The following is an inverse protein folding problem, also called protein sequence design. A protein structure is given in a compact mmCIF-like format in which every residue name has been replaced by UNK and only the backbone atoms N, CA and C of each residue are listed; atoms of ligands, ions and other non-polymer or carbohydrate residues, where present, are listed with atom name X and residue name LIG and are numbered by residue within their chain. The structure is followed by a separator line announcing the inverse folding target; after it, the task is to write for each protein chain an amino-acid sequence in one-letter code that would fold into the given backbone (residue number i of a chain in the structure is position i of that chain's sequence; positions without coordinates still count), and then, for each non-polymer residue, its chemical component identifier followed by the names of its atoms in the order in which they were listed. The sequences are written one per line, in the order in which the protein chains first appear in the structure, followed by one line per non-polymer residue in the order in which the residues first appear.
data_IF_403629822530
#
_entry.id   IF_403629822530
#
_cell.length_a   1.000
_cell.length_b   1.000
_cell.length_c   1.000
_cell.angle_alpha   90.00
_cell.angle_beta   90.00
_cell.angle_gamma   90.00
#
_symmetry.space_group_name_H-M   'P 1'
#
loop_
_entity.id
_entity.type
_entity.pdbx_description
1 polymer ?
#
# COMPACT_ATOMS: atom_id res chain seq x y z
N UNK A 1 -0.52 38.75 -18.01
CA UNK A 1 -2.14 37.51 -18.01
C UNK A 1 -1.73 36.36 -19.13
N UNK A 2 -1.53 36.91 -20.49
CA UNK A 2 -1.47 35.97 -21.91
C UNK A 2 -0.09 34.76 -21.81
N UNK A 3 1.41 35.41 -21.41
CA UNK A 3 2.52 34.96 -20.69
C UNK A 3 2.05 33.89 -19.80
N UNK A 4 1.37 33.71 -18.77
CA UNK A 4 1.15 33.00 -18.06
C UNK A 4 0.13 32.07 -17.84
N UNK A 5 -1.00 32.29 -18.66
CA UNK A 5 -2.06 31.13 -19.53
C UNK A 5 -1.55 30.50 -20.41
N UNK A 6 -0.60 30.94 -20.88
CA UNK A 6 0.11 30.54 -22.26
C UNK A 6 1.45 29.13 -21.75
N UNK A 7 2.12 29.61 -20.86
CA UNK A 7 2.72 28.52 -19.65
C UNK A 7 2.02 27.27 -18.96
N UNK A 8 0.67 27.49 -18.62
CA UNK A 8 -0.18 27.11 -18.23
C UNK A 8 -0.66 25.93 -19.12
N UNK A 9 -1.05 26.01 -20.32
CA UNK A 9 -1.70 25.88 -21.41
C UNK A 9 -0.59 24.63 -21.83
N UNK A 10 0.69 24.97 -22.26
CA UNK A 10 1.82 24.30 -22.42
C UNK A 10 2.19 23.04 -21.28
N UNK A 11 2.05 23.38 -20.38
CA UNK A 11 2.40 22.53 -19.12
C UNK A 11 1.06 21.55 -18.99
N UNK A 12 0.37 21.92 -19.11
CA UNK A 12 -1.44 20.76 -19.35
C UNK A 12 -1.01 20.03 -20.78
N UNK A 13 -0.36 20.67 -21.42
CA UNK A 13 -0.60 19.86 -23.24
C UNK A 13 0.75 18.42 -22.82
N UNK A 14 2.03 18.65 -22.30
CA UNK A 14 3.09 18.15 -21.83
C UNK A 14 2.22 17.01 -21.03
N UNK A 15 1.69 17.72 -19.72
CA UNK A 15 1.22 16.55 -18.80
C UNK A 15 0.01 15.63 -19.35
N UNK A 16 -0.46 15.89 -20.68
CA UNK A 16 -1.79 15.19 -20.95
C UNK A 16 -1.08 14.53 -21.69
N UNK A 17 0.16 14.67 -22.82
CA UNK A 17 1.13 13.92 -23.52
C UNK A 17 1.41 12.74 -22.88
N UNK A 18 2.07 12.96 -21.30
CA UNK A 18 2.77 12.19 -20.94
C UNK A 18 2.00 10.71 -20.74
N UNK A 19 0.51 11.32 -19.94
CA UNK A 19 -0.01 10.54 -19.68
C UNK A 19 -1.03 9.09 -20.50
N UNK A 20 -0.82 9.93 -21.63
CA UNK A 20 -1.66 9.77 -22.80
C UNK A 20 -0.50 8.07 -23.31
N UNK A 21 1.11 8.32 -23.72
CA UNK A 21 2.05 7.60 -23.55
C UNK A 21 2.11 6.59 -22.43
N UNK A 22 1.89 6.68 -21.10
CA UNK A 22 2.10 6.31 -19.97
C UNK A 22 0.54 4.89 -20.20
N UNK A 23 -0.53 5.60 -20.54
CA UNK A 23 -1.23 4.26 -21.28
C UNK A 23 -1.52 4.12 -22.73
N UNK A 24 -0.94 3.98 -23.52
CA UNK A 24 -0.52 2.86 -24.33
C UNK A 24 0.47 2.33 -23.99
N UNK A 25 1.54 2.47 -22.90
CA UNK A 25 2.63 1.62 -22.45
C UNK A 25 1.37 0.77 -21.61
N UNK A 26 0.74 0.76 -21.06
CA UNK A 26 0.44 0.11 -20.37
C UNK A 26 -0.96 -0.84 -20.76
N UNK A 27 -1.61 -0.50 -22.13
CA UNK A 27 -2.40 -1.75 -22.65
C UNK A 27 -1.35 -2.82 -23.76
N UNK A 28 -0.30 -1.79 -23.92
CA UNK A 28 0.75 -2.97 -24.63
C UNK A 28 1.31 -3.81 -23.56
N UNK A 29 1.23 -3.44 -22.22
CA UNK A 29 1.87 -4.40 -21.57
C UNK A 29 0.85 -5.43 -21.35
N UNK A 30 -0.27 -4.43 -20.91
CA UNK A 30 -1.34 -5.89 -20.85
C UNK A 30 -1.42 -7.01 -21.90
N UNK A 31 -1.47 -6.48 -23.25
CA UNK A 31 -1.53 -6.98 -24.29
C UNK A 31 -0.83 -8.07 -24.18
N UNK A 32 0.35 -7.95 -23.97
CA UNK A 32 2.05 -8.89 -24.44
C UNK A 32 1.85 -10.00 -23.18
N UNK A 33 1.31 -9.20 -21.90
CA UNK A 33 0.92 -10.67 -20.82
C UNK A 33 -0.33 -11.58 -21.27
N UNK A 34 -1.00 -11.30 -22.19
CA UNK A 34 -2.49 -11.95 -22.42
C UNK A 34 -1.51 -13.04 -23.75
N UNK A 35 -0.91 -12.64 -24.27
CA UNK A 35 -0.13 -13.48 -25.42
C UNK A 35 0.77 -14.42 -25.31
N UNK A 36 1.49 -13.89 -24.12
CA UNK A 36 2.63 -14.63 -23.34
C UNK A 36 1.58 -16.09 -22.72
N UNK A 37 0.88 -16.60 -22.23
CA UNK A 37 -0.11 -17.15 -21.75
C UNK A 37 -0.41 -18.30 -22.86
N UNK A 38 -0.27 -17.63 -23.69
CA UNK A 38 -1.10 -18.73 -24.47
C UNK A 38 -0.22 -19.77 -25.22
N UNK A 39 0.79 -20.68 -24.75
CA UNK A 39 1.15 -21.98 -25.64
C UNK A 39 0.50 -23.13 -24.60
N UNK A 40 0.03 -23.98 -25.50
CA UNK A 40 -0.16 -25.37 -25.09
C UNK A 40 0.33 -26.12 -24.95
N UNK A 41 1.16 -26.96 -24.00
CA UNK A 41 1.70 -28.09 -23.57
C UNK A 41 0.99 -29.25 -23.88
N UNK A 42 2.21 -29.72 -24.81
CA UNK A 42 1.99 -31.17 -25.08
C UNK A 42 3.07 -31.98 -24.24
N UNK A 43 2.92 -33.01 -24.27
CA UNK A 43 4.05 -34.28 -23.62
C UNK A 43 3.41 -34.52 -22.38
N UNK A 44 3.56 -35.53 -21.72
CA UNK A 44 3.35 -36.79 -20.52
C UNK A 44 4.25 -37.82 -21.45
N UNK A 45 5.13 -37.85 -20.61
CA UNK A 45 6.19 -39.34 -20.45
C UNK A 45 5.85 -39.46 -19.25
N UNK A 46 5.66 -40.76 -18.97
CA UNK A 46 5.69 -41.76 -17.57
C UNK A 46 7.02 -42.10 -16.98
N UNK A 47 7.71 -41.23 -16.21
CA UNK A 47 8.68 -41.97 -15.27
C UNK A 47 7.81 -42.63 -13.79
N UNK A 48 8.58 -44.40 -14.17
CA UNK A 48 9.01 -45.21 -13.22
C UNK A 48 9.60 -44.68 -11.82
N UNK A 49 8.96 -44.75 -11.05
CA UNK A 49 9.90 -45.03 -9.75
C UNK A 49 9.21 -45.35 -8.48
N UNK A 50 9.47 -46.78 -8.17
CA UNK A 50 9.90 -47.99 -7.22
C UNK A 50 9.41 -46.97 -6.18
N UNK A 51 8.69 -48.28 -5.05
CA UNK A 51 8.52 -48.64 -3.89
C UNK A 51 10.05 -48.81 -2.95
N UNK A 52 9.91 -48.27 -2.20
CA UNK A 52 9.46 -49.50 -0.68
C UNK A 52 9.21 -48.84 0.88
N UNK A 53 8.45 -48.97 1.56
CA UNK A 53 9.00 -49.27 3.07
C UNK A 53 7.70 -49.91 3.48
N UNK A 54 8.01 -51.19 4.51
CA UNK A 54 7.21 -52.03 5.73
C UNK A 54 7.65 -50.79 6.84
N UNK A 55 7.02 -50.57 7.92
CA UNK A 55 7.57 -51.34 8.80
C UNK A 55 6.80 -52.45 9.81
N UNK A 56 6.93 -53.04 10.58
CA UNK A 56 6.90 -54.23 11.18
C UNK A 56 6.46 -53.49 12.93
N UNK A 57 5.45 -53.63 13.69
CA UNK A 57 5.72 -53.76 15.26
C UNK A 57 4.42 -54.21 16.07
N UNK A 58 4.05 -55.47 16.06
CA UNK A 58 4.03 -55.76 17.29
C UNK A 58 3.26 -55.54 18.92
N UNK A 59 2.10 -55.92 18.93
CA UNK A 59 1.68 -56.46 20.87
C UNK A 59 0.30 -56.75 20.37
N UNK A 60 -0.62 -57.51 21.17
CA UNK A 60 -0.15 -59.02 21.69
C UNK A 60 -1.29 -59.50 22.97
N UNK A 61 -1.62 -60.87 22.35
CA UNK A 61 -2.64 -61.16 23.26
C UNK A 61 -3.09 -62.81 22.22
N UNK A 62 -2.63 -64.04 22.71
CA UNK A 62 -2.35 -65.12 23.67
C UNK A 62 -3.42 -64.71 24.84
N UNK A 63 -3.82 -65.60 24.24
CA UNK A 63 -4.10 -66.58 25.50
C UNK A 63 -4.68 -68.05 24.45
N UNK A 64 -3.97 -69.15 25.44
CA UNK A 64 -4.10 -70.54 25.13
C UNK A 64 -4.62 -71.27 25.62
N UNK A 65 -5.35 -72.72 24.55
CA UNK A 65 -5.87 -73.41 25.53
C UNK A 65 -7.29 -73.78 25.08
N UNK A 66 -7.96 -74.93 24.34
CA UNK A 66 -7.99 -76.21 24.85
C UNK A 66 -8.35 -77.21 23.92
N UNK A 67 -7.45 -77.95 23.42
CA UNK A 67 -7.81 -79.21 22.63
C UNK A 67 -9.34 -79.99 23.64
N UNK A 68 -9.88 -81.26 22.81
CA UNK A 68 -9.74 -82.46 23.12
C UNK A 68 -9.89 -83.00 22.16
N UNK A 69 -8.83 -84.37 21.72
CA UNK A 69 -8.68 -85.02 20.90
C UNK A 69 -7.94 -86.18 22.40
N UNK A 70 -9.67 -86.94 22.74
CA UNK A 70 -8.41 -88.28 23.72
C UNK A 70 -9.57 -89.24 22.57
N UNK A 71 -9.40 -90.29 21.95
CA UNK A 71 -9.14 -91.69 21.53
C UNK A 71 -9.74 -92.19 22.79
N UNK A 72 -10.53 -93.39 22.31
CA UNK A 72 -9.77 -94.88 22.23
C UNK A 72 -10.82 -96.36 21.93
N UNK A 73 -9.80 -96.90 21.48
CA UNK A 73 -10.44 -98.05 21.42
C UNK A 73 -11.29 -98.49 20.30
N UNK A 74 -10.63 -100.12 19.59
CA UNK A 74 -10.16 -100.91 19.25
C UNK A 74 -9.65 -101.36 18.29
N UNK A 75 -8.53 -102.32 17.97
CA UNK A 75 -8.87 -103.42 17.05
C UNK A 75 -8.38 -104.36 17.39
N UNK A 76 -9.54 -105.67 17.56
CA UNK A 76 -8.82 -106.74 16.70
C UNK A 76 -9.28 -107.40 15.47
N UNK A 77 -8.84 -107.68 14.31
CA UNK A 77 -8.55 -108.70 13.52
C UNK A 77 -8.50 -110.12 14.46
N UNK A 78 -9.19 -111.00 13.87
CA UNK A 78 -9.58 -112.37 13.96
C UNK A 78 -10.58 -112.69 13.03
N UNK A 79 -10.40 -113.56 12.33
CA UNK A 79 -10.98 -114.55 11.44
C UNK A 79 -10.97 -115.69 12.51
N UNK A 80 -12.35 -116.69 12.97
CA UNK A 80 -12.47 -117.92 12.07
C UNK A 80 -14.05 -117.59 11.43
N UNK A 81 -14.25 -118.84 10.36
CA UNK A 81 -15.28 -119.88 9.87
C UNK A 81 -15.93 -120.25 10.93
N UNK A 82 -17.80 -119.82 10.12
CA UNK A 82 -18.66 -121.05 10.71
C UNK A 82 -19.79 -120.65 9.74
N UNK A 83 -20.04 -121.35 9.01
CA UNK A 83 -21.69 -121.19 8.48
C UNK A 83 -22.56 -121.76 9.33
N UNK A 84 -23.58 -120.66 10.03
CA UNK A 84 -25.30 -121.05 10.06
C UNK A 84 -25.64 -119.83 10.70
N UNK A 85 -26.17 -118.68 10.07
CA UNK A 85 -27.09 -117.34 10.55
C UNK A 85 -27.00 -116.55 9.45
N UNK A 86 -27.17 -117.24 8.44
CA UNK A 86 -26.67 -115.89 7.00
C UNK A 86 -27.57 -114.94 6.62
N UNK A 87 -29.14 -114.86 7.41
CA UNK A 87 -29.95 -114.45 6.78
C UNK A 87 -30.41 -112.91 7.39
N UNK A 88 -29.95 -112.89 8.90
CA UNK A 88 -30.32 -111.87 9.95
C UNK A 88 -29.60 -110.81 9.63
N UNK A 89 -28.06 -111.00 9.94
CA UNK A 89 -26.54 -110.21 9.16
C UNK A 89 -26.93 -109.43 8.02
N UNK A 90 -27.38 -110.32 7.08
CA UNK A 90 -27.61 -109.75 5.67
C UNK A 90 -28.37 -108.33 5.86
N UNK A 91 -29.36 -108.21 6.50
CA UNK A 91 -30.33 -107.11 6.74
C UNK A 91 -29.85 -106.04 7.24
N UNK A 92 -29.55 -106.29 8.47
CA UNK A 92 -28.60 -105.21 9.56
C UNK A 92 -27.72 -104.84 8.23
N UNK A 93 -26.60 -105.18 7.68
CA UNK A 93 -25.61 -104.48 6.66
C UNK A 93 -26.29 -103.75 5.73
N UNK A 94 -27.46 -103.84 5.10
CA UNK A 94 -27.94 -103.19 4.33
C UNK A 94 -28.44 -101.71 5.00
N UNK A 95 -29.05 -101.83 6.40
CA UNK A 95 -29.72 -100.88 6.56
C UNK A 95 -28.44 -99.74 7.18
N UNK A 96 -27.24 -100.42 7.53
CA UNK A 96 -26.31 -99.85 8.05
C UNK A 96 -25.77 -98.44 6.44
N UNK A 97 -25.50 -99.75 5.37
CA UNK A 97 -25.31 -98.88 4.33
C UNK A 97 -26.08 -97.97 3.93
N UNK A 98 -27.49 -98.11 3.65
CA UNK A 98 -28.52 -97.09 3.51
C UNK A 98 -28.58 -95.74 4.47
N UNK A 99 -28.40 -96.15 5.64
CA UNK A 99 -27.87 -94.88 6.58
C UNK A 99 -26.62 -94.39 6.54
N UNK A 100 -25.52 -94.70 5.91
CA UNK A 100 -24.16 -93.84 5.82
C UNK A 100 -24.80 -93.33 4.03
N UNK A 101 -24.82 -94.07 3.65
CA UNK A 101 -25.82 -93.17 2.00
C UNK A 101 -26.56 -91.87 2.34
N UNK A 102 -27.16 -91.88 3.28
CA UNK A 102 -28.49 -90.69 3.00
C UNK A 102 -27.69 -89.79 4.32
N UNK A 103 -26.40 -90.07 5.27
CA UNK A 103 -25.32 -89.37 5.98
C UNK A 103 -24.63 -88.46 4.88
N UNK A 104 -24.12 -89.63 4.05
CA UNK A 104 -23.41 -89.28 2.46
C UNK A 104 -23.70 -88.13 1.92
N UNK A 105 -24.84 -88.31 1.68
CA UNK A 105 -25.79 -87.07 0.79
C UNK A 105 -26.11 -86.35 1.52
N UNK A 106 -26.62 -86.03 2.90
CA UNK A 106 -26.57 -84.64 3.79
C UNK A 106 -25.38 -83.92 4.10
N UNK A 107 -24.53 -84.85 4.09
CA UNK A 107 -22.98 -83.92 3.94
C UNK A 107 -22.65 -83.57 2.65
N UNK A 108 -22.73 -83.72 1.27
CA UNK A 108 -22.62 -83.61 0.38
C UNK A 108 -23.81 -82.53 -0.52
N UNK A 109 -25.08 -82.34 0.43
CA UNK A 109 -25.72 -81.08 0.12
C UNK A 109 -25.74 -80.19 1.36
N UNK A 110 -24.79 -80.15 2.30
CA UNK A 110 -23.82 -79.20 3.19
C UNK A 110 -23.01 -78.59 2.49
N UNK A 111 -21.94 -79.22 1.85
CA UNK A 111 -20.94 -79.03 1.49
C UNK A 111 -21.14 -78.18 0.03
N UNK A 112 -22.27 -78.34 -0.73
CA UNK A 112 -22.86 -77.61 -1.65
C UNK A 112 -23.66 -76.31 -1.43
N UNK A 113 -24.37 -76.33 -0.09
CA UNK A 113 -24.73 -75.09 0.48
C UNK A 113 -23.47 -74.26 0.77
N UNK A 114 -22.81 -74.95 1.65
CA UNK A 114 -20.65 -73.84 1.98
C UNK A 114 -20.75 -73.26 0.83
N UNK A 115 -20.98 -73.56 0.03
CA UNK A 115 -19.74 -73.68 -1.69
C UNK A 115 -20.71 -72.71 -2.21
N UNK A 116 -21.92 -72.61 -2.46
CA UNK A 116 -23.08 -71.45 -3.03
C UNK A 116 -22.33 -70.25 -1.74
N UNK A 117 -22.57 -70.25 -0.42
CA UNK A 117 -22.73 -69.50 0.35
C UNK A 117 -21.15 -68.50 0.31
N UNK A 118 -20.04 -69.61 0.09
CA UNK A 118 -18.85 -69.26 -0.12
C UNK A 118 -18.51 -68.55 -1.20
N UNK A 119 -19.24 -68.74 -2.55
CA UNK A 119 -19.39 -67.65 -3.90
C UNK A 119 -20.22 -66.83 -3.77
N UNK A 120 -21.54 -66.42 -3.24
CA UNK A 120 -21.94 -65.74 -2.40
C UNK A 120 -20.97 -64.67 -1.89
N UNK A 121 -20.49 -64.51 -1.06
CA UNK A 121 -19.42 -64.11 0.57
C UNK A 121 -18.55 -63.50 -0.93
N UNK A 122 -17.69 -64.01 -1.55
CA UNK A 122 -16.75 -63.66 -2.66
C UNK A 122 -17.27 -62.31 -3.85
N UNK A 123 -18.33 -63.02 -4.04
CA UNK A 123 -19.43 -61.55 -4.65
C UNK A 123 -19.32 -60.45 -4.05
N UNK A 124 -19.66 -60.66 -2.44
CA UNK A 124 -20.34 -59.53 -1.83
C UNK A 124 -18.81 -58.69 -1.29
N UNK A 125 -17.95 -59.20 -1.07
CA UNK A 125 -16.09 -58.47 -0.73
C UNK A 125 -15.82 -57.93 -2.47
N UNK A 126 -16.11 -58.74 -2.99
CA UNK A 126 -15.85 -58.02 -4.86
C UNK A 126 -16.33 -56.84 -4.70
N UNK A 127 -17.79 -56.59 -4.53
CA UNK A 127 -18.36 -55.14 -4.48
C UNK A 127 -17.81 -54.21 -3.53
N UNK A 128 -17.75 -55.01 -1.97
CA UNK A 128 -17.63 -53.99 -1.27
C UNK A 128 -16.10 -53.52 -1.53
N UNK A 129 -14.80 -53.93 -2.17
CA UNK A 129 -13.61 -53.54 -2.55
C UNK A 129 -13.70 -52.86 -3.63
N UNK A 130 -14.71 -52.72 -4.70
CA UNK A 130 -14.87 -51.93 -5.56
C UNK A 130 -15.66 -50.40 -4.79
N UNK A 131 -17.01 -50.30 -3.97
CA UNK A 131 -17.40 -49.70 -3.26
C UNK A 131 -16.51 -48.61 -2.36
N UNK A 132 -15.03 -49.23 -1.82
CA UNK A 132 -13.96 -48.53 -1.10
C UNK A 132 -12.96 -47.88 -2.10
N UNK A 133 -12.93 -48.34 -3.12
CA UNK A 133 -12.06 -47.98 -4.21
C UNK A 133 -12.41 -46.96 -4.69
N UNK A 134 -13.68 -46.59 -5.07
CA UNK A 134 -14.43 -45.53 -5.52
C UNK A 134 -14.36 -44.63 -4.85
N UNK A 135 -14.91 -45.01 -3.46
CA UNK A 135 -14.96 -43.61 -2.54
C UNK A 135 -13.24 -43.68 -2.31
N UNK A 136 -12.47 -44.23 -2.51
CA UNK A 136 -10.88 -43.60 -2.36
C UNK A 136 -10.73 -42.82 -3.41
N UNK A 137 -10.83 -42.72 -4.75
CA UNK A 137 -10.64 -42.03 -5.39
C UNK A 137 -11.60 -40.95 -5.70
N UNK A 138 -12.39 -40.54 -5.08
CA UNK A 138 -13.19 -39.54 -4.85
C UNK A 138 -12.98 -38.66 -3.33
N UNK A 139 -12.50 -39.48 -2.63
CA UNK A 139 -11.45 -38.76 -1.50
C UNK A 139 -10.12 -38.01 -1.94
N UNK A 140 -9.52 -38.86 -3.03
CA UNK A 140 -8.16 -38.14 -3.50
C UNK A 140 -8.66 -36.97 -4.23
N UNK A 141 -9.89 -37.19 -5.36
CA UNK A 141 -10.03 -35.89 -6.24
C UNK A 141 -10.26 -34.48 -5.39
N UNK A 142 -10.87 -35.35 -4.11
CA UNK A 142 -11.23 -34.06 -3.20
C UNK A 142 -10.36 -33.38 -2.28
N UNK A 143 -9.54 -34.47 -2.24
CA UNK A 143 -8.37 -33.45 -1.25
C UNK A 143 -7.27 -32.69 -2.57
N UNK A 144 -7.17 -32.70 -3.82
CA UNK A 144 -6.19 -32.13 -4.98
C UNK A 144 -7.22 -30.95 -4.73
N UNK A 145 -8.50 -31.34 -5.03
CA UNK A 145 -9.16 -29.72 -5.28
C UNK A 145 -9.16 -28.56 -4.24
N UNK A 146 -9.18 -29.24 -2.63
CA UNK A 146 -8.79 -28.33 -1.47
C UNK A 146 -7.70 -27.72 -1.69
N UNK A 147 -6.59 -28.75 -1.82
CA UNK A 147 -4.68 -27.88 -1.83
C UNK A 147 -5.10 -27.05 -3.19
N UNK A 148 -5.46 -27.45 -4.04
CA UNK A 148 -5.84 -26.45 -5.26
C UNK A 148 -6.29 -25.15 -4.76
N UNK A 149 -7.47 -25.01 -3.78
CA UNK A 149 -8.11 -23.86 -3.56
C UNK A 149 -7.43 -23.58 -2.32
N UNK A 150 -7.24 -23.92 -1.32
CA UNK A 150 -5.82 -23.13 -0.24
C UNK A 150 -4.58 -22.67 -0.98
N UNK A 151 -4.13 -23.26 -1.99
CA UNK A 151 -3.29 -22.55 -2.59
C UNK A 151 -3.89 -20.79 -3.38
N UNK A 152 -5.04 -20.98 -3.80
CA UNK A 152 -5.29 -19.81 -4.47
C UNK A 152 -5.96 -18.71 -3.18
N UNK A 153 -6.50 -19.29 -2.45
CA UNK A 153 -6.74 -18.50 -0.95
C UNK A 153 -5.50 -18.15 -0.38
N UNK A 154 -4.28 -18.46 -0.59
CA UNK A 154 -3.25 -18.13 0.55
C UNK A 154 -2.72 -16.56 -0.72
N UNK A 155 -2.77 -16.96 -1.79
CA UNK A 155 -2.15 -16.02 -3.16
C UNK A 155 -2.90 -14.87 -2.86
N UNK A 156 -4.30 -15.09 -2.56
CA UNK A 156 -5.59 -14.20 -2.56
C UNK A 156 -5.19 -13.52 -1.65
N UNK A 157 -5.12 -14.09 -0.34
CA UNK A 157 -4.13 -13.19 0.90
C UNK A 157 -2.97 -12.29 0.93
N UNK A 158 -2.42 -12.73 0.36
CA UNK A 158 -0.84 -12.47 -0.18
C UNK A 158 -1.33 -11.02 -0.74
N UNK A 159 -2.46 -10.93 -1.85
CA UNK A 159 -2.55 -9.97 -3.01
C UNK A 159 -3.32 -8.63 -1.98
N UNK A 160 -4.00 -9.01 -0.97
CA UNK A 160 -4.49 -8.36 -0.33
C UNK A 160 -3.94 -7.91 0.87
N UNK A 161 -2.98 -7.96 1.02
CA UNK A 161 -1.80 -7.83 2.21
C UNK A 161 -0.98 -6.68 1.41
N UNK A 162 -0.46 -6.81 0.57
CA UNK A 162 0.08 -6.02 -0.49
C UNK A 162 -1.08 -4.72 -0.71
N UNK A 163 -2.08 -4.74 -1.10
CA UNK A 163 -3.21 -3.79 -1.53
C UNK A 163 -2.70 -3.12 -0.11
N UNK A 164 -3.38 -3.66 0.88
CA UNK A 164 -3.65 -2.78 2.40
C UNK A 164 -2.35 -2.36 2.76
N UNK A 165 -1.26 -2.73 2.51
CA UNK A 165 -0.02 -2.22 2.59
C UNK A 165 0.23 -0.79 1.43
N UNK A 166 0.05 -0.88 0.37
CA UNK A 166 -0.05 -0.09 -0.28
C UNK A 166 -1.23 1.35 -0.03
N UNK A 167 -2.28 0.69 0.33
CA UNK A 167 -2.99 2.15 1.03
C UNK A 167 -2.58 2.88 1.59
N UNK A 168 -2.37 2.11 3.06
CA UNK A 168 -1.29 2.82 4.02
C UNK A 168 -0.28 3.61 3.72
N UNK A 169 0.48 3.18 2.64
CA UNK A 169 1.83 4.13 2.28
C UNK A 169 0.91 5.78 1.09
N UNK A 170 -0.19 5.48 0.20
CA UNK A 170 -0.63 6.53 -0.26
C UNK A 170 -1.15 6.98 1.14
N UNK A 171 -1.95 6.63 1.83
CA UNK A 171 -2.62 7.34 2.96
C UNK A 171 -1.94 8.20 3.84
N UNK A 172 -0.42 8.14 4.30
CA UNK A 172 0.75 8.41 5.19
C UNK A 172 1.16 9.82 3.86
N UNK A 173 1.64 9.36 2.39
CA UNK A 173 1.60 10.10 1.89
C UNK A 173 0.57 11.66 1.51
N UNK A 174 -0.69 11.16 1.59
CA UNK A 174 -1.49 11.98 1.42
C UNK A 174 -1.43 12.72 2.72
N UNK A 175 -1.35 12.43 3.57
CA UNK A 175 -1.52 13.39 4.83
C UNK A 175 -0.18 14.09 4.79
N UNK A 176 1.27 13.99 4.51
CA UNK A 176 1.82 14.36 4.63
C UNK A 176 1.93 15.90 3.33
N UNK A 177 1.52 15.62 2.34
CA UNK A 177 1.08 16.34 1.16
C UNK A 177 0.39 17.27 1.98
N UNK A 178 -1.24 17.05 2.82
CA UNK A 178 -2.15 18.17 3.72
C UNK A 178 -1.37 18.35 4.46
N UNK A 179 -0.40 18.41 5.19
CA UNK A 179 0.57 19.31 6.18
C UNK A 179 1.40 20.18 5.15
N UNK A 180 1.85 19.91 3.95
CA UNK A 180 2.82 20.63 3.12
C UNK A 180 1.65 22.01 2.89
N UNK A 181 0.75 21.77 2.46
CA UNK A 181 0.05 22.64 1.64
C UNK A 181 -0.43 23.49 3.03
N UNK A 182 -1.35 22.99 4.33
CA UNK A 182 -1.18 23.80 5.25
C UNK A 182 -0.34 24.75 5.75
N UNK A 183 0.90 24.24 5.80
CA UNK A 183 2.31 25.54 5.68
C UNK A 183 2.30 26.16 4.78
N UNK A 184 2.52 25.82 3.19
CA UNK A 184 2.49 26.59 2.62
C UNK A 184 0.76 28.01 2.23
N UNK A 185 -0.24 27.73 2.97
CA UNK A 185 -1.09 28.49 3.13
C UNK A 185 -0.76 29.23 4.31
N UNK A 186 -0.06 29.08 5.33
CA UNK A 186 0.67 30.16 6.43
C UNK A 186 1.70 30.84 5.73
N UNK A 187 2.27 30.29 4.69
CA UNK A 187 3.62 31.01 4.79
C UNK A 187 2.63 31.92 3.55
N UNK A 188 1.91 31.80 2.79
CA UNK A 188 1.56 32.95 1.95
C UNK A 188 0.38 33.75 2.41
N UNK A 189 0.33 33.73 3.70
CA UNK A 189 -0.97 34.78 4.64
C UNK A 189 0.33 35.23 5.11
N UNK A 190 1.36 35.11 5.75
CA UNK A 190 2.41 35.96 6.21
C UNK A 190 3.18 36.39 5.56
N UNK A 191 3.24 35.81 4.24
CA UNK A 191 3.92 37.12 3.03
C UNK A 191 3.03 38.01 2.92
N UNK A 192 1.95 37.72 2.78
CA UNK A 192 0.39 38.77 2.25
C UNK A 192 0.65 40.03 3.35
N UNK A 193 0.63 39.25 4.43
CA UNK A 193 0.79 40.50 6.23
C UNK A 193 1.86 41.27 5.89
N UNK A 194 3.19 40.82 5.14
CA UNK A 194 4.27 41.83 5.22
C UNK A 194 4.19 42.75 4.07
N UNK A 195 3.75 42.01 2.68
CA UNK A 195 3.59 42.80 1.73
C UNK A 195 2.72 43.58 2.15
N UNK A 196 1.17 43.98 2.76
CA UNK A 196 0.55 44.93 3.21
C UNK A 196 1.44 46.03 4.42
N UNK A 197 2.04 45.17 4.90
CA UNK A 197 3.23 46.42 6.33
C UNK A 197 4.04 47.22 5.41
N UNK A 198 4.81 46.44 4.17
CA UNK A 198 5.23 47.13 3.31
C UNK A 198 5.10 48.35 2.92
N UNK A 199 3.85 48.06 2.01
CA UNK A 199 3.28 49.26 1.48
C UNK A 199 2.59 50.03 2.33
N UNK A 200 2.15 50.14 3.43
CA UNK A 200 1.92 51.09 4.36
C UNK A 200 2.82 51.82 4.81
N UNK A 201 4.32 51.37 5.18
CA UNK A 201 5.55 51.75 5.24
C UNK A 201 6.00 52.95 4.07
N UNK A 202 5.91 52.44 2.66
CA UNK A 202 6.16 53.13 1.81
C UNK A 202 5.28 54.06 1.33
N UNK A 203 4.15 54.12 1.39
CA UNK A 203 3.09 55.33 1.73
C UNK A 203 3.37 56.64 2.66
N UNK A 204 4.26 56.06 3.93
CA UNK A 204 4.07 56.80 5.19
C UNK A 204 5.61 57.44 4.81
N UNK A 205 6.67 56.79 4.14
CA UNK A 205 7.70 57.60 3.63
C UNK A 205 7.77 58.33 2.59
N UNK A 206 7.04 57.86 1.80
CA UNK A 206 6.10 59.08 0.51
C UNK A 206 5.79 60.65 1.14
N UNK A 207 4.75 60.33 1.86
CA UNK A 207 3.98 61.35 2.81
C UNK A 207 5.44 62.37 3.28
N UNK A 208 6.03 61.98 4.42
CA UNK A 208 7.34 62.42 4.68
C UNK A 208 8.20 62.62 3.37
N UNK A 209 8.64 62.40 2.90
CA UNK A 209 9.29 62.96 1.41
C UNK A 209 8.32 64.59 0.59
N UNK A 210 7.21 64.14 1.01
CA UNK A 210 6.51 65.40 0.29
C UNK A 210 6.23 65.95 1.36
N UNK A 211 6.19 66.20 2.70
CA UNK A 211 5.90 67.60 3.44
C UNK A 211 7.77 67.52 3.58
N UNK A 212 8.67 67.09 3.83
CA UNK A 212 9.76 67.60 3.60
C UNK A 212 10.25 68.42 2.57
N UNK A 213 9.99 68.20 1.18
CA UNK A 213 9.63 69.02 0.31
C UNK A 213 9.23 70.36 0.27
N UNK A 214 8.14 70.81 0.81
CA UNK A 214 6.67 71.40 1.59
C UNK A 214 8.64 72.21 2.40
N UNK A 215 9.07 71.73 3.43
CA UNK A 215 9.41 72.32 4.75
C UNK A 215 10.40 73.11 4.05
N UNK A 216 11.47 72.41 3.31
CA UNK A 216 12.78 72.86 2.43
C UNK A 216 12.08 73.70 1.12
N UNK A 217 11.37 74.09 0.70
CA UNK A 217 10.60 75.29 -0.04
C UNK A 217 10.12 76.30 0.76
N UNK A 218 9.44 76.58 2.27
CA UNK A 218 9.27 78.11 3.11
C UNK A 218 10.64 78.25 3.69
N UNK A 219 11.65 76.83 3.90
CA UNK A 219 12.78 77.35 4.65
C UNK A 219 13.21 78.23 3.25
N UNK A 220 13.25 78.22 2.31
CA UNK A 220 13.78 79.20 0.92
C UNK A 220 13.38 79.80 0.64
N UNK A 221 12.17 80.34 0.96
CA UNK A 221 11.51 81.37 0.73
C UNK A 221 11.32 82.09 2.44
N UNK A 222 11.24 81.97 3.51
CA UNK A 222 12.14 82.75 4.64
C UNK A 222 13.54 82.98 4.33
N UNK A 223 14.71 82.44 3.92
CA UNK A 223 15.73 82.86 3.16
C UNK A 223 15.96 83.85 2.55
N UNK A 224 15.07 83.97 1.62
CA UNK A 224 14.87 85.10 0.81
C UNK A 224 14.41 86.18 1.06
N UNK A 225 13.48 86.06 2.22
CA UNK A 225 12.90 87.35 3.05
C UNK A 225 14.14 88.10 3.63
N UNK A 226 14.90 87.04 4.34
CA UNK A 226 15.84 87.43 5.35
C UNK A 226 16.50 88.42 4.37
N UNK A 227 17.45 87.56 3.50
CA UNK A 227 18.35 88.05 2.81
C UNK A 227 18.32 89.77 2.00
N UNK A 228 16.28 89.26 1.70
CA UNK A 228 16.09 91.19 0.86
C UNK A 228 16.01 92.28 2.26
N UNK A 229 15.55 91.98 3.65
CA UNK A 229 15.24 92.57 4.66
C UNK A 229 16.81 93.35 4.88
N UNK A 230 17.71 91.96 5.24
CA UNK A 230 19.42 92.63 4.84
C UNK A 230 19.57 93.58 3.95
N UNK A 231 19.42 93.35 2.86
CA UNK A 231 19.79 94.01 1.36
C UNK A 231 19.32 95.46 1.77
N UNK A 232 17.71 95.45 1.71
CA UNK A 232 17.12 96.76 2.31
C UNK A 232 17.72 97.59 3.63
N UNK A 233 18.33 96.74 4.77
CA UNK A 233 18.57 97.65 5.87
C UNK A 233 20.34 98.17 5.41
N UNK A 234 21.14 97.37 4.65
CA UNK A 234 22.44 97.81 4.27
C UNK A 234 22.31 99.30 3.09
N UNK A 235 21.36 98.80 2.48
CA UNK A 235 21.48 100.18 1.36
C UNK A 235 20.36 101.69 2.78
N UNK A 236 19.49 101.07 3.63
CA UNK A 236 19.33 102.40 4.29
C UNK A 236 20.58 103.18 5.06
N UNK A 237 21.46 102.00 5.64
CA UNK A 237 22.86 102.12 6.44
C UNK A 237 23.61 103.27 5.41
N UNK A 238 24.08 102.76 4.27
CA UNK A 238 24.47 103.57 3.33
C UNK A 238 24.16 104.93 2.86
N UNK A 239 22.92 104.72 2.47
CA UNK A 239 22.17 106.40 2.97
C UNK A 239 22.40 107.31 3.82
N UNK A 240 22.44 106.49 4.97
CA UNK A 240 22.64 107.20 6.36
C UNK A 240 24.13 107.75 6.42
N UNK A 241 24.66 107.06 6.24
CA UNK A 241 26.50 107.26 6.04
C UNK A 241 26.36 108.46 5.03
N UNK A 242 26.16 108.29 3.57
CA UNK A 242 26.24 109.39 2.60
C UNK A 242 25.86 110.88 3.17
N UNK A 243 24.73 110.91 3.99
CA UNK A 243 23.99 111.66 4.72
C UNK A 243 24.50 112.91 5.43
N UNK A 244 24.55 111.76 6.75
CA UNK A 244 26.12 112.07 7.73
C UNK A 244 27.85 112.58 6.85
N UNK A 245 27.78 111.85 5.94
CA UNK A 245 29.02 112.86 5.12
C UNK A 245 28.97 114.28 4.84
N UNK A 246 27.28 114.37 4.13
CA UNK A 246 27.09 115.37 3.20
C UNK A 246 26.95 116.26 4.84
N UNK A 247 26.12 116.39 5.80
CA UNK A 247 26.29 116.95 7.08
C UNK A 247 27.48 117.15 7.64
N UNK A 248 28.11 116.92 7.83
CA UNK A 248 29.45 116.85 8.04
C UNK A 248 30.05 118.00 7.57
N UNK A 249 30.31 118.05 6.28
CA UNK A 249 30.74 118.90 4.66
C UNK A 249 30.36 120.10 5.26
N UNK A 250 28.38 120.18 5.69
CA UNK A 250 27.84 121.46 5.64
C UNK A 250 28.65 122.40 7.08
N UNK A 251 28.79 121.20 8.01
CA UNK A 251 29.55 121.86 9.83
C UNK A 251 30.42 122.84 9.35
N UNK A 252 31.39 122.41 8.68
CA UNK A 252 32.66 122.56 8.17
C UNK A 252 32.16 123.80 7.16
N UNK A 253 32.09 123.88 6.40
CA UNK A 253 31.39 124.84 5.44
C UNK A 253 30.99 126.20 6.41
N UNK A 254 29.78 125.87 7.20
CA UNK A 254 29.47 126.69 8.18
C UNK A 254 30.00 127.33 9.21
N UNK A 255 31.54 126.57 9.78
CA UNK A 255 32.31 126.87 10.70
C UNK A 255 33.45 127.65 9.53
N UNK A 256 33.34 127.35 8.82
CA UNK A 256 34.62 128.25 8.03
C UNK A 256 33.74 129.72 7.68
N UNK A 257 32.61 130.18 7.32
CA UNK A 257 32.08 131.22 7.39
C UNK A 257 31.87 131.80 8.22
N UNK A 258 31.45 130.97 9.56
CA UNK A 258 31.95 132.18 10.94
C UNK A 258 32.70 132.50 11.31
N UNK A 259 34.17 132.01 10.93
CA UNK A 259 35.25 132.14 11.17
C UNK A 259 35.57 133.66 10.28
N UNK A 260 35.49 133.52 8.93
CA UNK A 260 35.50 134.53 8.46
C UNK A 260 34.79 135.94 9.02
N UNK A 261 33.57 135.64 9.16
CA UNK A 261 32.27 136.94 9.70
C UNK A 261 33.88 137.32 10.83
N UNK A 262 33.93 136.25 11.69
CA UNK A 262 35.10 136.60 12.48
C UNK A 262 36.08 137.67 12.88
N UNK A 263 37.08 137.11 11.63
CA UNK A 263 38.36 137.91 11.31
C UNK A 263 37.75 139.38 10.94
N UNK A 264 36.63 139.24 9.99
CA UNK A 264 35.63 140.79 9.24
C UNK A 264 35.26 141.82 10.35
N UNK A 265 34.88 140.93 11.68
CA UNK A 265 34.67 141.80 12.39
C UNK A 265 36.18 142.44 13.34
N UNK A 266 37.21 141.41 13.84
CA UNK A 266 38.13 142.11 14.03
C UNK A 266 39.09 142.84 13.11
N UNK A 267 38.37 143.36 11.90
CA UNK A 267 39.51 144.05 10.97
C UNK A 267 38.45 145.42 10.88
N UNK A 268 37.73 145.61 11.49
CA UNK A 268 36.85 147.15 11.74
C UNK A 268 36.81 147.72 13.41
#
# INVERSE_FOLDING_TARGET
LFFFLKHMYLQFAEKFQEFKEAARLAKEKSQEKMELTSTPSQESAGGDIQSPLMPESVNGTDDERVMPEVTQNSEPRAEPTQNTLSFTHSSTISKHWEAELATLKGNNAKLTAALLESTANVKQWKQQLAAYQEEAERLHKRVTELECVSSQANAVHTHKTEINQTIQELESMLKKKEEEIERLKQEINSSRELQAQRDTLTQKLQEVEIRNKDLEGQLSDLEQRVEKSQNEQEAFRNNLKTLLEILDGKILELTELRDNLAKLIECS
#
